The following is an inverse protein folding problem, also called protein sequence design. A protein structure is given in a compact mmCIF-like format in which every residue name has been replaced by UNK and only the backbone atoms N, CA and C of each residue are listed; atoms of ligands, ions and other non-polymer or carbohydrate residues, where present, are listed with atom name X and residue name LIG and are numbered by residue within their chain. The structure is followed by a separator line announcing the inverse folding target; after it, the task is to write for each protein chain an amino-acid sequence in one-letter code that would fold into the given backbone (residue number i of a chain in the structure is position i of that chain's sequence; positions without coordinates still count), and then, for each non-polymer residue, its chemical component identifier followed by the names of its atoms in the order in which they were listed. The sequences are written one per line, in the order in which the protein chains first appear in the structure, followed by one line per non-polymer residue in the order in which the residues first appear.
data_IF_978901098274
#
_entry.id   IF_978901098274
#
_cell.length_a   1.000
_cell.length_b   1.000
_cell.length_c   1.000
_cell.angle_alpha   90.00
_cell.angle_beta   90.00
_cell.angle_gamma   90.00
#
_symmetry.space_group_name_H-M   'P 1'
#
loop_
_entity.id
_entity.type
_entity.pdbx_description
1 polymer ?
#
# COMPACT_ATOMS: atom_id res chain seq x y z
N UNK A 1 5.40 -29.32 -10.75
CA UNK A 1 6.81 -28.30 -11.20
C UNK A 1 6.38 -26.98 -10.90
N UNK A 2 7.34 -26.21 -10.36
CA UNK A 2 7.43 -24.65 -10.12
C UNK A 2 7.12 -24.38 -11.19
N UNK A 3 6.36 -23.35 -11.41
CA UNK A 3 5.90 -22.90 -13.05
C UNK A 3 7.20 -22.19 -13.28
N UNK A 4 7.45 -20.77 -14.82
CA UNK A 4 8.05 -20.03 -15.01
C UNK A 4 8.82 -18.90 -14.06
N UNK A 5 8.41 -18.41 -12.95
CA UNK A 5 8.70 -17.57 -11.95
C UNK A 5 9.33 -18.25 -11.02
N UNK A 6 10.02 -19.53 -11.02
CA UNK A 6 10.54 -19.90 -10.01
C UNK A 6 12.27 -19.30 -10.76
N UNK A 7 12.50 -18.92 -11.22
CA UNK A 7 14.12 -18.45 -11.92
C UNK A 7 13.96 -16.76 -11.80
N UNK A 8 12.66 -16.08 -11.47
CA UNK A 8 12.93 -14.95 -11.60
C UNK A 8 13.72 -14.00 -10.62
N UNK A 9 14.02 -12.97 -10.48
CA UNK A 9 14.52 -12.22 -9.14
C UNK A 9 13.89 -11.73 -8.39
N UNK A 10 12.70 -11.30 -8.64
CA UNK A 10 11.80 -10.82 -7.82
C UNK A 10 11.18 -11.33 -6.71
N UNK A 11 11.46 -11.49 -5.55
CA UNK A 11 10.53 -12.18 -4.62
C UNK A 11 9.04 -12.16 -5.05
N UNK A 12 8.31 -11.18 -5.22
CA UNK A 12 6.80 -11.47 -5.45
C UNK A 12 6.74 -12.45 -6.67
N UNK A 13 7.38 -12.43 -7.39
CA UNK A 13 6.91 -13.61 -8.63
C UNK A 13 7.54 -14.63 -8.40
N UNK A 14 8.57 -15.05 -7.52
CA UNK A 14 8.81 -16.07 -6.85
C UNK A 14 7.97 -16.58 -6.12
N UNK A 15 6.74 -16.05 -5.02
CA UNK A 15 6.04 -16.90 -4.18
C UNK A 15 5.17 -16.80 -5.21
N UNK A 16 5.10 -16.59 -6.32
CA UNK A 16 3.56 -17.46 -7.03
C UNK A 16 4.28 -18.70 -7.93
N UNK A 17 5.40 -19.14 -7.97
CA UNK A 17 6.43 -20.16 -8.35
C UNK A 17 5.38 -21.48 -8.23
N UNK A 18 4.97 -22.19 -7.51
CA UNK A 18 4.25 -23.56 -6.81
C UNK A 18 2.40 -22.72 -7.13
N UNK A 19 2.24 -22.22 -7.65
CA UNK A 19 0.96 -21.89 -8.24
C UNK A 19 0.58 -22.87 -9.15
N UNK A 20 -0.51 -23.66 -9.13
CA UNK A 20 -1.00 -24.05 -10.41
C UNK A 20 -1.34 -23.72 -11.82
N UNK A 21 -1.13 -22.40 -11.68
CA UNK A 21 -1.36 -21.47 -13.00
C UNK A 21 -0.02 -21.30 -13.59
N UNK A 22 -0.22 -21.96 -14.95
CA UNK A 22 1.06 -21.62 -15.94
C UNK A 22 1.74 -19.93 -15.94
N UNK A 23 2.01 -19.71 -14.67
CA UNK A 23 2.44 -17.80 -14.77
C UNK A 23 4.09 -17.85 -15.59
N UNK A 24 3.60 -16.96 -16.73
CA UNK A 24 5.08 -16.31 -17.28
C UNK A 24 5.46 -14.99 -16.34
N UNK A 25 6.73 -14.64 -16.67
CA UNK A 25 6.43 -13.15 -16.75
C UNK A 25 7.05 -12.64 -17.74
N UNK A 26 6.54 -11.45 -17.99
CA UNK A 26 6.44 -10.31 -18.56
C UNK A 26 7.91 -10.10 -20.16
N UNK A 27 7.40 -10.82 -20.74
CA UNK A 27 7.95 -11.67 -21.92
C UNK A 27 7.68 -11.62 -23.38
N UNK A 28 8.95 -11.76 -24.29
CA UNK A 28 8.52 -12.38 -25.78
C UNK A 28 7.74 -13.70 -25.44
N UNK A 29 8.06 -14.44 -24.40
CA UNK A 29 7.74 -16.20 -24.72
C UNK A 29 6.16 -16.32 -24.70
N UNK A 30 5.64 -15.08 -23.47
CA UNK A 30 4.19 -15.01 -23.47
C UNK A 30 3.53 -14.27 -24.43
N UNK A 31 4.22 -12.97 -24.82
CA UNK A 31 3.38 -12.47 -25.85
C UNK A 31 3.55 -12.96 -27.13
N UNK A 32 4.35 -13.83 -27.46
CA UNK A 32 4.43 -14.61 -28.76
C UNK A 32 3.45 -16.28 -28.53
N UNK A 33 3.74 -16.93 -27.32
CA UNK A 33 2.88 -17.90 -27.20
C UNK A 33 0.69 -17.21 -27.41
N UNK A 34 0.96 -16.03 -26.96
CA UNK A 34 -0.69 -15.50 -26.59
C UNK A 34 -0.84 -14.74 -27.83
N UNK A 35 -0.35 -14.69 -28.98
CA UNK A 35 -0.89 -14.30 -30.60
C UNK A 35 -0.30 -15.47 -31.21
N UNK A 36 -0.03 -16.47 -31.06
CA UNK A 36 0.34 -17.62 -32.17
C UNK A 36 -0.45 -18.86 -31.73
N UNK A 37 -1.47 -18.51 -30.23
CA UNK A 37 -2.44 -19.77 -29.66
C UNK A 37 -3.81 -18.88 -29.94
N UNK A 38 -3.63 -16.87 -30.39
CA UNK A 38 -4.59 -16.30 -30.09
C UNK A 38 -5.43 -16.54 -29.22
N UNK A 39 -4.76 -16.57 -27.48
CA UNK A 39 -5.48 -16.63 -26.86
C UNK A 39 -5.52 -15.09 -26.37
N UNK A 40 -6.61 -14.44 -25.67
CA UNK A 40 -6.30 -13.40 -24.32
C UNK A 40 -5.22 -13.48 -22.97
N UNK A 41 -4.52 -12.20 -23.13
CA UNK A 41 -3.57 -12.43 -22.04
C UNK A 41 -4.60 -11.64 -20.96
N UNK A 42 -4.33 -12.72 -19.46
CA UNK A 42 -4.60 -12.39 -18.37
C UNK A 42 -3.25 -11.74 -17.18
N UNK A 43 -3.29 -10.46 -17.56
CA UNK A 43 -1.72 -9.69 -16.44
C UNK A 43 -2.74 -9.55 -14.83
N UNK A 44 -1.62 -9.92 -14.46
CA UNK A 44 -1.92 -9.72 -13.46
C UNK A 44 -0.29 -8.93 -12.30
N UNK A 45 -0.74 -7.66 -11.84
CA UNK A 45 0.37 -6.44 -11.76
C UNK A 45 0.22 -7.11 -10.37
N UNK A 46 1.50 -6.66 -9.03
CA UNK A 46 0.96 -6.55 -7.83
C UNK A 46 2.67 -6.23 -7.12
N UNK A 47 2.69 -6.54 -5.74
CA UNK A 47 3.88 -6.53 -5.13
C UNK A 47 3.86 -7.06 -3.98
N UNK A 48 5.14 -7.28 -3.53
CA UNK A 48 5.29 -8.73 -2.84
C UNK A 48 4.49 -8.60 -1.01
N UNK A 49 4.41 -7.01 -0.83
CA UNK A 49 4.03 -6.71 0.91
C UNK A 49 2.18 -6.47 0.49
N UNK A 50 2.03 -6.49 -0.78
CA UNK A 50 0.62 -6.43 -0.95
C UNK A 50 -0.28 -7.55 -0.36
N UNK A 51 -1.00 -7.34 0.87
CA UNK A 51 -2.24 -8.14 1.24
C UNK A 51 -3.11 -8.80 0.35
N UNK A 52 -3.60 -7.61 -0.82
CA UNK A 52 -5.00 -8.63 -1.22
C UNK A 52 -4.29 -8.69 -2.84
N UNK A 53 -2.84 -9.00 -2.83
CA UNK A 53 -2.44 -9.94 -3.64
C UNK A 53 -1.83 -11.04 -3.18
N UNK A 54 -1.62 -11.51 -1.55
CA UNK A 54 -1.44 -12.37 -0.93
C UNK A 54 -2.80 -13.31 -0.50
N UNK A 55 -3.49 -12.45 -0.35
CA UNK A 55 -5.25 -13.05 -0.49
C UNK A 55 -5.21 -13.83 -1.58
N UNK A 56 -6.06 -13.08 -2.85
CA UNK A 56 -6.10 -13.67 -4.08
C UNK A 56 -4.70 -15.10 -4.37
N UNK A 57 -3.89 -14.56 -4.02
CA UNK A 57 -2.64 -15.52 -4.35
C UNK A 57 -3.24 -17.17 -3.74
N UNK A 58 -3.52 -17.18 -2.05
CA UNK A 58 -3.96 -18.49 -1.57
C UNK A 58 -5.45 -18.62 -1.74
N UNK A 59 -6.28 -17.36 -2.35
CA UNK A 59 -7.62 -18.39 -2.85
C UNK A 59 -7.61 -18.41 -4.15
N UNK A 60 -7.77 -17.60 -5.01
CA UNK A 60 -7.95 -17.74 -6.90
C UNK A 60 -6.94 -18.48 -7.15
N UNK A 61 -6.05 -17.95 -7.03
CA UNK A 61 -4.56 -18.46 -7.61
C UNK A 61 -3.63 -20.01 -7.07
N UNK A 62 -4.39 -20.21 -6.29
CA UNK A 62 -4.04 -21.58 -5.68
C UNK A 62 -5.32 -22.19 -5.98
N UNK A 63 -6.51 -22.10 -6.76
CA UNK A 63 -7.68 -23.14 -7.11
C UNK A 63 -7.45 -23.54 -7.99
N UNK A 64 -7.48 -25.29 -7.66
CA UNK A 64 -7.46 -26.10 -9.74
C UNK A 64 -7.92 -25.84 -10.75
N UNK A 65 -9.31 -25.81 -9.91
CA UNK A 65 -10.45 -25.53 -11.31
C UNK A 65 -10.35 -24.41 -11.85
N UNK A 66 -9.80 -23.24 -11.47
CA UNK A 66 -9.20 -22.14 -11.97
C UNK A 66 -8.28 -22.35 -12.83
N UNK A 67 -7.20 -22.41 -12.52
CA UNK A 67 -6.00 -22.83 -12.70
C UNK A 67 -6.14 -23.89 -14.36
N UNK A 68 -7.10 -24.65 -14.33
CA UNK A 68 -7.01 -25.54 -15.12
C UNK A 68 -7.93 -24.78 -16.28
N UNK A 69 -8.74 -24.37 -16.53
CA UNK A 69 -9.57 -23.10 -16.78
C UNK A 69 -8.74 -22.28 -17.65
N UNK A 70 -7.79 -21.84 -16.87
CA UNK A 70 -6.92 -20.27 -17.27
C UNK A 70 -5.65 -20.73 -18.23
N UNK A 71 -4.92 -21.93 -17.92
CA UNK A 71 -4.12 -22.62 -18.76
C UNK A 71 -4.68 -22.97 -19.84
N UNK A 72 -5.92 -23.39 -20.49
CA UNK A 72 -6.22 -23.78 -21.67
C UNK A 72 -6.62 -22.57 -21.91
N UNK A 73 -7.23 -21.47 -21.83
CA UNK A 73 -7.81 -20.34 -22.14
C UNK A 73 -7.40 -19.44 -22.46
N UNK A 74 -6.39 -19.13 -21.54
CA UNK A 74 -5.25 -17.81 -21.19
C UNK A 74 -3.43 -17.69 -21.50
N UNK A 75 -3.27 -16.83 -21.64
CA UNK A 75 -1.75 -16.80 -21.76
C UNK A 75 -1.50 -15.92 -20.22
N UNK A 76 -1.49 -16.65 -18.95
CA UNK A 76 -0.87 -15.74 -17.36
C UNK A 76 0.16 -15.38 -17.27
N UNK A 77 -0.38 -13.70 -17.28
CA UNK A 77 1.28 -13.44 -17.22
C UNK A 77 1.18 -12.49 -15.63
N UNK A 78 2.52 -12.76 -15.12
CA UNK A 78 2.64 -12.35 -13.59
C UNK A 78 3.30 -10.73 -13.74
N UNK A 79 3.64 -9.86 -12.95
CA UNK A 79 4.04 -8.65 -12.81
C UNK A 79 4.34 -8.02 -11.84
N UNK A 80 6.09 -7.87 -11.61
CA UNK A 80 5.85 -6.85 -10.27
C UNK A 80 6.25 -5.99 -10.67
N UNK A 81 5.36 -4.57 -9.99
CA UNK A 81 5.38 -3.37 -10.55
C UNK A 81 6.86 -2.66 -9.95
N UNK A 82 7.55 -3.35 -8.99
CA UNK A 82 8.30 -2.40 -8.18
C UNK A 82 9.22 -2.87 -9.56
N UNK A 83 9.53 -3.96 -10.26
CA UNK A 83 10.72 -3.88 -10.86
C UNK A 83 10.40 -3.57 -12.66
N UNK A 84 8.86 -2.91 -12.57
CA UNK A 84 8.12 -2.80 -13.34
C UNK A 84 7.03 -2.05 -13.96
N UNK A 85 7.51 -0.54 -13.17
CA UNK A 85 6.99 0.48 -12.71
C UNK A 85 6.17 1.05 -14.30
N UNK A 86 6.98 1.17 -15.08
CA UNK A 86 6.53 1.21 -16.30
C UNK A 86 5.06 0.94 -16.65
N UNK A 87 5.30 -0.42 -16.91
CA UNK A 87 3.90 -1.30 -16.95
C UNK A 87 2.73 -1.54 -16.02
N UNK A 88 2.94 -0.93 -14.68
CA UNK A 88 1.98 -0.88 -13.55
C UNK A 88 1.18 0.68 -13.89
N UNK A 89 2.44 1.85 -13.93
CA UNK A 89 1.50 2.85 -14.24
C UNK A 89 0.67 3.58 -15.93
N UNK A 90 1.22 2.17 -16.81
CA UNK A 90 0.27 2.54 -18.13
C UNK A 90 -1.07 1.81 -17.55
N UNK A 91 -1.36 0.60 -17.63
CA UNK A 91 -2.25 -0.10 -16.58
C UNK A 91 -3.23 0.15 -15.50
N UNK A 92 -2.76 0.69 -15.12
CA UNK A 92 -3.44 1.32 -13.64
C UNK A 92 -4.32 2.40 -14.70
N UNK A 93 -3.57 3.87 -15.63
CA UNK A 93 -4.25 4.69 -15.88
C UNK A 93 -5.05 4.01 -16.64
N UNK A 94 -5.05 2.95 -17.60
CA UNK A 94 -6.05 2.16 -18.43
C UNK A 94 -7.28 1.72 -17.70
N UNK A 95 -7.47 1.33 -16.53
CA UNK A 95 -8.33 0.65 -15.72
C UNK A 95 -8.94 1.64 -15.08
N UNK A 96 -8.80 2.95 -14.44
CA UNK A 96 -9.08 4.24 -14.02
C UNK A 96 -10.06 4.72 -15.05
N UNK A 97 -9.28 4.96 -16.61
CA UNK A 97 -10.29 5.23 -17.89
C UNK A 97 -11.13 4.20 -17.80
N UNK A 98 -11.22 2.96 -17.70
CA UNK A 98 -12.48 2.08 -17.42
C UNK A 98 -13.39 2.32 -17.02
N UNK A 99 -13.33 3.29 -16.00
CA UNK A 99 -14.27 3.43 -14.91
C UNK A 99 -14.11 3.04 -13.38
N UNK A 100 -13.07 1.62 -13.58
CA UNK A 100 -12.88 0.99 -12.08
C UNK A 100 -11.75 1.75 -11.74
N UNK A 101 -11.72 1.83 -10.14
CA UNK A 101 -11.01 1.90 -9.11
C UNK A 101 -9.79 1.43 -9.23
N UNK A 102 -8.63 2.12 -9.32
CA UNK A 102 -6.98 1.81 -9.23
C UNK A 102 -6.89 0.96 -7.85
N UNK A 103 -5.75 -0.20 -7.67
CA UNK A 103 -5.26 -1.00 -6.47
C UNK A 103 -4.99 -2.09 -7.13
N UNK A 104 -3.91 -2.64 -6.53
CA UNK A 104 -3.01 -4.33 -6.41
C UNK A 104 -4.27 -5.04 -5.49
N UNK A 105 -4.43 -6.27 -6.13
CA UNK A 105 -3.70 -6.72 -6.84
C UNK A 105 -3.90 -5.87 -8.48
N UNK A 106 -3.39 -5.28 -9.67
CA UNK A 106 -4.62 -5.01 -10.94
C UNK A 106 -4.03 -5.83 -11.46
N UNK A 107 -5.53 -6.71 -12.31
CA UNK A 107 -5.68 -7.81 -12.94
C UNK A 107 -6.32 -7.13 -14.33
N UNK A 108 -6.02 -7.85 -15.82
CA UNK A 108 -6.37 -6.96 -16.87
C UNK A 108 -6.43 -8.13 -18.03
N UNK A 109 -7.29 -8.41 -18.79
CA UNK A 109 -7.55 -9.15 -19.81
C UNK A 109 -7.08 -8.15 -21.51
N UNK A 110 -5.85 -8.72 -21.67
CA UNK A 110 -5.35 -8.03 -23.12
C UNK A 110 -5.52 -8.91 -23.82
N UNK A 111 -5.48 -7.71 -25.19
CA UNK A 111 -5.81 -8.62 -26.61
C UNK A 111 -4.11 -8.88 -27.09
N UNK A 112 -3.92 -9.85 -27.57
CA UNK A 112 -2.56 -10.60 -27.74
C UNK A 112 -1.84 -9.91 -28.94
N UNK A 113 -2.86 -8.82 -30.39
CA UNK A 113 -2.07 -8.16 -31.27
C UNK A 113 -1.60 -6.91 -30.85
N UNK A 114 -2.28 -6.14 -29.84
CA UNK A 114 -1.78 -5.02 -29.39
C UNK A 114 -1.74 -4.51 -27.97
N UNK A 115 -2.14 -5.48 -26.94
CA UNK A 115 -1.39 -5.58 -25.46
C UNK A 115 -2.77 -4.23 -25.11
N UNK A 116 -3.40 -3.93 -25.36
CA UNK A 116 -4.77 -3.08 -25.19
C UNK A 116 -5.51 -3.83 -24.32
N UNK A 117 -5.90 -3.35 -22.82
CA UNK A 117 -6.69 -4.09 -22.36
C UNK A 117 -8.40 -3.65 -22.42
N UNK A 118 -9.12 -4.74 -22.45
CA UNK A 118 -10.79 -4.51 -22.77
C UNK A 118 -11.32 -5.19 -21.74
N UNK A 119 -11.04 -5.44 -20.67
CA UNK A 119 -11.38 -5.48 -18.83
C UNK A 119 -10.47 -5.50 -18.39
N UNK A 120 -10.82 -5.31 -16.45
CA UNK A 120 -9.71 -4.70 -15.97
C UNK A 120 -10.83 -5.06 -14.48
N UNK A 121 -10.14 -4.95 -13.44
CA UNK A 121 -10.92 -4.33 -12.10
C UNK A 121 -9.03 -5.33 -10.91
N UNK A 122 -9.68 -4.69 -9.62
CA UNK A 122 -9.07 -5.34 -8.67
C UNK A 122 -8.69 -6.86 -7.95
N UNK A 123 -9.48 -7.35 -7.34
CA UNK A 123 -9.35 -8.49 -6.79
C UNK A 123 -10.89 -8.94 -6.98
N UNK A 124 -10.27 -10.45 -7.49
CA UNK A 124 -11.30 -11.18 -8.06
C UNK A 124 -11.50 -12.45 -6.62
N UNK A 125 -12.95 -12.50 -6.37
CA UNK A 125 -13.10 -13.47 -5.35
C UNK A 125 -13.31 -14.82 -5.57
N UNK A 126 -13.39 -16.04 -5.26
CA UNK A 126 -12.99 -17.26 -5.65
C UNK A 126 -14.85 -17.73 -5.62
N UNK A 127 -15.21 -17.40 -4.81
CA UNK A 127 -16.88 -17.14 -4.63
C UNK A 127 -17.60 -16.02 -4.80
N UNK A 128 -18.76 -15.89 -5.25
CA UNK A 128 -19.60 -14.43 -4.70
C UNK A 128 -19.24 -13.86 -4.03
N UNK A 129 -18.74 -12.42 -3.67
CA UNK A 129 -18.55 -11.54 -2.38
C UNK A 129 -18.44 -10.45 -2.73
N UNK A 130 -18.72 -9.60 -1.61
CA UNK A 130 -18.62 -8.36 -1.78
C UNK A 130 -18.95 -6.99 -3.15
N UNK A 131 -20.14 -7.85 -3.52
CA UNK A 131 -20.76 -7.54 -5.27
C UNK A 131 -20.18 -7.67 -6.03
N UNK A 132 -19.33 -8.22 -5.77
CA UNK A 132 -18.39 -9.26 -6.97
C UNK A 132 -18.60 -10.54 -7.37
N UNK A 133 -19.12 -11.08 -8.35
CA UNK A 133 -18.84 -12.12 -9.11
C UNK A 133 -17.42 -12.83 -8.84
N UNK A 134 -18.04 -14.41 -8.84
CA UNK A 134 -16.62 -15.05 -8.71
C UNK A 134 -15.89 -15.38 -9.90
N UNK A 135 -14.44 -15.37 -9.73
CA UNK A 135 -13.82 -15.18 -10.67
C UNK A 135 -13.79 -15.95 -11.76
N UNK A 136 -13.70 -17.96 -11.75
CA UNK A 136 -14.57 -18.24 -12.95
C UNK A 136 -15.46 -17.67 -13.40
N UNK A 137 -16.10 -17.66 -13.24
CA UNK A 137 -17.45 -16.95 -13.69
C UNK A 137 -16.77 -15.20 -14.52
N UNK A 138 -16.21 -14.58 -14.46
CA UNK A 138 -15.47 -13.68 -14.90
C UNK A 138 -14.59 -14.11 -16.21
N UNK A 139 -13.78 -15.18 -15.73
CA UNK A 139 -13.28 -15.65 -16.64
C UNK A 139 -14.05 -16.40 -18.21
N UNK A 140 -14.80 -17.00 -17.37
CA UNK A 140 -16.20 -17.43 -18.96
C UNK A 140 -16.59 -16.30 -19.52
N UNK A 141 -17.20 -14.99 -18.74
CA UNK A 141 -17.96 -14.33 -19.68
C UNK A 141 -16.64 -13.30 -20.49
N UNK A 142 -15.50 -13.30 -19.98
CA UNK A 142 -14.65 -12.53 -20.65
C UNK A 142 -14.34 -13.64 -22.36
N UNK A 143 -14.14 -14.63 -21.97
CA UNK A 143 -14.18 -15.55 -23.26
C UNK A 143 -15.42 -15.59 -23.95
N UNK A 144 -16.36 -15.37 -23.89
CA UNK A 144 -17.66 -15.61 -24.65
C UNK A 144 -17.97 -13.80 -25.11
N UNK A 145 -17.51 -12.74 -24.59
CA UNK A 145 -17.14 -11.57 -25.02
C UNK A 145 -15.86 -11.44 -26.01
N UNK A 146 -14.61 -11.94 -25.85
CA UNK A 146 -13.55 -12.41 -26.63
C UNK A 146 -14.14 -12.67 -28.08
N UNK A 147 -14.75 -14.18 -27.89
CA UNK A 147 -15.16 -14.72 -29.15
C UNK A 147 -16.02 -14.24 -29.79
N UNK A 148 -17.34 -14.07 -29.58
CA UNK A 148 -18.75 -13.65 -29.66
C UNK A 148 -18.60 -11.92 -30.46
N UNK A 149 -17.94 -11.14 -29.57
CA UNK A 149 -17.93 -9.44 -29.97
C UNK A 149 -16.76 -9.10 -30.19
N UNK A 150 -16.25 -9.22 -31.10
CA UNK A 150 -14.53 -8.71 -31.41
C UNK A 150 -14.96 -7.23 -31.55
N UNK A 151 -15.60 -6.93 -33.03
CA UNK A 151 -15.77 -6.03 -33.21
C UNK A 151 -16.22 -4.70 -31.63
N UNK A 152 -16.87 -5.18 -31.00
CA UNK A 152 -17.23 -4.47 -29.93
C UNK A 152 -15.84 -4.06 -28.83
N UNK A 153 -15.02 -4.73 -28.62
CA UNK A 153 -13.85 -5.46 -28.12
C UNK A 153 -12.60 -4.31 -28.79
N UNK A 154 -12.96 -4.08 -30.29
CA UNK A 154 -11.76 -3.20 -30.83
C UNK A 154 -12.22 -1.51 -30.72
N UNK A 155 -13.74 -1.62 -30.54
CA UNK A 155 -14.18 -0.22 -30.54
C UNK A 155 -14.11 0.68 -29.34
N UNK A 156 -13.87 -0.80 -28.41
CA UNK A 156 -13.45 -0.15 -26.83
C UNK A 156 -12.11 0.21 -26.62
N UNK A 157 -11.27 -0.90 -27.28
CA UNK A 157 -9.72 -0.32 -27.15
C UNK A 157 -9.51 1.18 -27.83
N UNK A 158 -10.46 0.97 -28.85
CA UNK A 158 -9.73 2.28 -29.65
C UNK A 158 -10.15 3.57 -29.03
N UNK A 159 -11.11 3.15 -27.92
CA UNK A 159 -11.42 4.68 -27.05
C UNK A 159 -10.49 4.64 -25.73
N UNK A 160 -10.07 3.30 -25.46
CA UNK A 160 -9.10 3.30 -24.40
C UNK A 160 -7.69 4.04 -24.78
N UNK A 161 -7.33 4.12 -25.78
CA UNK A 161 -5.94 4.21 -26.84
C UNK A 161 -6.49 5.57 -27.01
N UNK A 162 -7.37 6.71 -27.24
CA UNK A 162 -8.01 7.94 -27.59
C UNK A 162 -7.52 8.73 -26.25
N UNK A 163 -8.61 8.20 -24.79
CA UNK A 163 -8.31 8.71 -23.84
C UNK A 163 -7.05 8.65 -22.76
N UNK A 164 -6.60 7.30 -23.37
CA UNK A 164 -5.32 7.73 -22.41
C UNK A 164 -4.13 8.68 -23.71
N UNK A 165 -4.07 8.92 -24.76
CA UNK A 165 -3.22 9.71 -25.54
C UNK A 165 -4.21 11.64 -25.08
N UNK A 166 -5.38 11.42 -24.76
CA UNK A 166 -6.14 12.84 -24.38
C UNK A 166 -5.14 12.95 -22.92
N UNK A 167 -5.04 12.00 -21.80
CA UNK A 167 -5.05 12.14 -20.49
C UNK A 167 -3.42 12.79 -20.66
N UNK A 168 -2.99 12.23 -21.23
CA UNK A 168 -1.00 12.46 -21.77
C UNK A 168 -0.97 13.69 -22.57
N UNK A 169 -1.77 14.24 -23.13
CA UNK A 169 -2.09 15.32 -23.90
C UNK A 169 -1.36 16.26 -23.32
N UNK A 170 0.18 17.03 -23.68
CA UNK A 170 0.55 18.18 -22.93
C UNK A 170 -0.11 19.37 -24.21
N UNK A 171 -0.27 20.16 -23.26
CA UNK A 171 -1.26 21.43 -23.75
C UNK A 171 -0.13 22.43 -23.87
N UNK A 172 0.66 22.83 -24.67
CA UNK A 172 1.92 23.72 -24.43
C UNK A 172 0.97 25.14 -24.36
N UNK A 173 0.98 26.04 -23.36
CA UNK A 173 1.18 27.16 -22.92
C UNK A 173 2.07 28.28 -23.36
N UNK A 174 1.30 29.50 -23.75
CA UNK A 174 2.78 30.35 -24.25
C UNK A 174 3.02 31.17 -23.34
N UNK A 175 2.35 31.34 -22.20
CA UNK A 175 2.92 31.90 -20.77
C UNK A 175 2.49 31.31 -19.60
N UNK A 176 3.64 31.10 -19.10
CA UNK A 176 3.46 30.63 -17.50
C UNK A 176 2.80 31.81 -16.97
N UNK A 177 1.77 31.78 -16.41
CA UNK A 177 1.24 32.78 -15.45
C UNK A 177 0.98 32.13 -13.59
N UNK A 178 0.34 33.40 -13.34
CA UNK A 178 0.97 33.01 -11.71
C UNK A 178 -0.51 32.63 -10.99
N UNK A 179 -1.43 32.53 -12.23
CA UNK A 179 -2.61 31.50 -12.02
C UNK A 179 -2.04 30.06 -11.93
N UNK A 180 -1.21 29.70 -12.86
CA UNK A 180 -0.83 27.77 -12.80
C UNK A 180 -0.57 27.98 -11.37
N UNK A 181 0.30 28.47 -10.25
CA UNK A 181 0.91 28.48 -9.40
C UNK A 181 -0.84 28.42 -8.40
N UNK A 182 -1.09 29.41 -8.36
CA UNK A 182 -2.19 29.59 -7.18
C UNK A 182 -3.19 28.11 -8.04
N UNK A 183 -3.53 27.87 -9.21
CA UNK A 183 -4.30 26.63 -8.94
C UNK A 183 -4.01 25.55 -8.27
N UNK A 184 -2.62 25.43 -8.46
CA UNK A 184 -1.90 24.34 -7.88
C UNK A 184 -1.68 23.92 -6.51
N UNK A 185 -1.48 25.40 -5.92
CA UNK A 185 -1.72 25.64 -4.58
C UNK A 185 -3.18 25.05 -3.93
N UNK A 186 -3.99 25.49 -4.70
CA UNK A 186 -5.51 24.96 -4.63
C UNK A 186 -6.08 24.04 -4.60
N UNK A 187 -5.26 23.04 -5.59
CA UNK A 187 -5.50 21.61 -5.79
C UNK A 187 -4.73 20.87 -4.95
N UNK A 188 -3.22 20.94 -4.50
CA UNK A 188 -2.71 20.46 -3.62
C UNK A 188 -3.69 20.70 -2.27
N UNK A 189 -3.96 22.10 -1.85
CA UNK A 189 -4.85 22.15 -0.48
C UNK A 189 -5.84 21.18 -0.51
N UNK A 190 -7.09 20.94 -1.53
CA UNK A 190 -8.17 20.60 -1.49
C UNK A 190 -7.47 18.37 -1.42
N UNK A 191 -6.41 18.49 -2.03
CA UNK A 191 -5.90 16.81 -1.96
C UNK A 191 -5.88 16.67 -0.24
N UNK A 192 -4.91 17.64 -0.03
CA UNK A 192 -4.49 17.06 1.52
C UNK A 192 -5.65 17.31 2.69
N UNK A 193 -6.77 17.82 2.22
CA UNK A 193 -7.39 18.32 3.41
C UNK A 193 -8.95 17.16 2.85
N UNK A 194 -8.96 17.01 1.83
CA UNK A 194 -10.28 15.89 1.59
C UNK A 194 -9.94 14.84 2.74
N UNK A 195 -11.37 14.54 3.46
CA UNK A 195 -11.72 13.72 4.21
C UNK A 195 -13.30 12.92 3.88
N UNK A 196 -13.29 12.71 2.13
CA UNK A 196 -14.04 11.99 1.77
C UNK A 196 -13.66 10.83 2.04
N UNK A 197 -14.89 9.60 2.43
CA UNK A 197 -15.29 8.58 3.07
C UNK A 197 -14.28 7.64 1.93
N UNK A 198 -13.65 6.82 2.92
CA UNK A 198 -12.70 5.77 2.42
C UNK A 198 -10.62 6.06 2.87
N UNK A 199 -10.01 5.63 2.03
CA UNK A 199 -8.56 5.23 2.34
C UNK A 199 -7.92 6.60 2.64
N UNK A 200 -7.18 6.74 3.21
CA UNK A 200 -6.12 8.06 3.31
C UNK A 200 -5.00 7.93 3.34
N UNK A 201 -4.33 8.26 2.04
CA UNK A 201 -2.60 8.34 2.38
C UNK A 201 -2.11 9.62 2.70
N UNK A 202 -0.75 9.56 2.53
CA UNK A 202 -0.35 10.64 3.52
C UNK A 202 0.02 11.59 2.14
N UNK A 203 -0.04 11.25 1.17
CA UNK A 203 -0.05 12.44 0.24
C UNK A 203 1.26 13.95 0.28
N UNK A 204 2.40 13.23 0.58
CA UNK A 204 3.30 13.92 0.94
C UNK A 204 3.76 14.67 0.26
N UNK A 205 3.84 14.59 -1.55
CA UNK A 205 4.34 15.53 -2.20
C UNK A 205 3.56 16.58 -2.33
N UNK A 206 2.08 16.95 -1.76
CA UNK A 206 1.03 18.03 -1.69
C UNK A 206 1.34 18.65 -0.60
N UNK A 207 1.38 17.73 0.50
CA UNK A 207 1.45 18.54 1.74
C UNK A 207 2.96 19.38 2.09
N UNK A 208 3.76 18.72 1.40
CA UNK A 208 5.37 19.76 0.94
C UNK A 208 5.32 20.60 0.09
N UNK A 209 4.37 20.64 -0.63
CA UNK A 209 4.29 21.82 -1.20
C UNK A 209 3.62 22.60 -1.21
N UNK A 210 2.47 22.55 -0.26
CA UNK A 210 1.69 23.46 0.71
C UNK A 210 2.04 24.44 1.40
N UNK A 211 3.52 23.24 2.28
CA UNK A 211 4.51 24.01 3.23
C UNK A 211 5.56 24.98 2.87
N UNK A 212 5.55 24.81 1.49
CA UNK A 212 6.58 25.78 0.56
C UNK A 212 6.28 26.91 0.51
N UNK A 213 4.65 26.77 -0.22
CA UNK A 213 3.70 27.82 -0.84
C UNK A 213 3.70 28.82 0.14
N UNK A 214 3.51 28.57 1.53
CA UNK A 214 2.90 28.89 2.66
C UNK A 214 4.01 30.24 2.92
N UNK A 215 5.16 30.48 1.92
CA UNK A 215 6.45 31.47 1.84
C UNK A 215 5.95 32.49 1.26
N UNK A 216 4.89 32.35 0.35
CA UNK A 216 5.03 33.52 -0.84
C UNK A 216 3.32 33.84 -0.92
N UNK A 217 2.45 33.11 -0.28
CA UNK A 217 1.03 33.40 -0.67
C UNK A 217 0.38 34.20 0.48
N UNK A 218 -0.58 35.35 0.34
CA UNK A 218 -1.24 36.37 1.32
C UNK A 218 -1.81 35.40 2.20
N UNK A 219 -3.05 34.02 2.03
CA UNK A 219 -2.79 33.23 2.69
C UNK A 219 -1.90 31.88 3.42
N UNK A 220 -0.72 32.76 3.44
CA UNK A 220 0.43 32.13 4.28
C UNK A 220 0.27 31.00 5.52
N UNK A 221 -0.70 31.13 6.36
CA UNK A 221 -1.13 31.02 7.49
C UNK A 221 -2.19 30.06 7.49
N UNK A 222 -3.26 29.92 6.38
CA UNK A 222 -4.24 29.04 6.30
C UNK A 222 -3.36 27.40 5.88
N UNK A 223 -2.37 27.78 4.30
CA UNK A 223 -1.54 26.69 3.68
C UNK A 223 -0.88 26.07 4.88
N UNK A 224 0.04 26.85 5.59
CA UNK A 224 0.90 26.44 6.97
C UNK A 224 -0.38 25.49 8.20
N UNK A 225 -1.04 25.72 8.34
CA UNK A 225 -2.31 25.10 8.85
C UNK A 225 -2.20 23.73 8.52
N UNK A 226 -2.97 23.90 7.57
CA UNK A 226 -3.04 22.56 6.85
C UNK A 226 -2.16 21.55 6.56
N UNK A 227 -0.71 22.29 6.03
CA UNK A 227 0.63 21.19 6.50
C UNK A 227 1.04 20.93 8.00
N UNK A 228 0.54 21.34 8.58
CA UNK A 228 0.79 21.45 10.18
C UNK A 228 -0.07 20.04 10.78
N UNK A 229 -1.13 20.31 10.42
CA UNK A 229 -2.50 19.16 10.40
C UNK A 229 -1.95 18.14 9.55
N UNK A 230 -1.76 18.04 8.95
CA UNK A 230 -1.32 16.50 8.33
C UNK A 230 -0.06 15.95 8.95
N UNK A 231 0.82 16.65 9.37
CA UNK A 231 1.96 16.12 9.92
C UNK A 231 1.66 15.75 11.33
N UNK A 232 0.95 16.43 12.05
CA UNK A 232 0.42 15.99 13.23
C UNK A 232 -0.33 14.84 13.29
N UNK A 233 -1.52 14.58 12.37
CA UNK A 233 -1.81 12.97 12.15
C UNK A 233 -1.14 11.96 11.93
N UNK A 234 -0.24 12.26 11.14
CA UNK A 234 0.57 11.20 10.93
C UNK A 234 1.46 10.97 11.81
N UNK A 235 2.14 12.31 13.10
CA UNK A 235 2.60 11.58 14.05
C UNK A 235 2.17 11.19 15.13
N UNK A 236 0.68 11.21 15.64
CA UNK A 236 -0.42 10.83 16.46
C UNK A 236 -1.00 9.68 16.15
N UNK A 237 -1.24 9.51 14.80
CA UNK A 237 -2.06 8.66 14.31
C UNK A 237 -1.54 7.48 14.52
N UNK A 238 -2.50 6.14 14.20
CA UNK A 238 -2.42 4.75 14.31
C UNK A 238 -1.71 4.41 13.11
N UNK A 239 -1.28 5.50 12.36
CA UNK A 239 -0.48 5.01 10.71
C UNK A 239 0.80 5.01 11.48
N UNK A 240 1.16 5.49 12.28
CA UNK A 240 2.95 5.54 12.69
C UNK A 240 2.65 4.42 14.25
N UNK A 241 3.27 3.18 13.85
CA UNK A 241 4.17 2.54 15.21
C UNK A 241 4.50 2.79 16.29
N UNK A 242 3.74 3.39 17.37
CA UNK A 242 4.05 3.86 18.63
C UNK A 242 4.82 3.17 19.53
N UNK A 243 4.98 1.91 18.96
CA UNK A 243 5.97 0.99 20.12
C UNK A 243 7.19 0.99 19.18
N UNK A 244 7.45 0.67 18.25
CA UNK A 244 8.34 0.20 17.19
C UNK A 244 9.22 1.22 16.18
N UNK A 245 8.10 2.03 16.14
CA UNK A 245 8.74 3.34 14.86
C UNK A 245 8.11 2.71 13.39
N UNK A 246 8.12 3.49 12.65
CA UNK A 246 7.86 3.11 10.53
C UNK A 246 6.36 3.32 10.50
N UNK A 247 6.05 4.66 9.53
CA UNK A 247 4.86 4.59 8.86
C UNK A 247 4.29 3.40 8.15
N UNK A 248 3.10 2.81 8.13
CA UNK A 248 2.52 2.14 7.89
C UNK A 248 1.65 3.33 6.57
N UNK A 249 1.52 2.38 4.98
CA UNK A 249 1.43 2.63 4.15
C UNK A 249 -0.12 3.79 3.88
N UNK A 250 -1.14 3.45 4.11
CA UNK A 250 -2.44 4.17 4.63
C UNK A 250 -3.32 3.76 5.31
N UNK A 251 -4.28 4.97 5.85
CA UNK A 251 -5.38 4.16 6.43
C UNK A 251 -6.73 3.63 5.62
N UNK A 252 -7.37 3.04 6.28
CA UNK A 252 -8.59 2.91 5.93
C UNK A 252 -10.08 3.32 6.36
N UNK A 253 -9.40 4.22 7.12
CA UNK A 253 -10.32 5.84 8.13
C UNK A 253 -9.86 7.26 7.52
N UNK A 254 -10.85 8.14 7.39
CA UNK A 254 -10.52 9.46 7.98
C UNK A 254 -9.74 10.30 8.93
N UNK A 255 -9.72 9.00 10.24
CA UNK A 255 -8.97 9.71 11.56
C UNK A 255 -7.57 9.34 11.44
N UNK A 256 -7.08 8.45 10.57
CA UNK A 256 -5.87 8.01 11.09
C UNK A 256 -5.50 7.12 12.07
N UNK A 257 -6.62 5.90 11.64
CA UNK A 257 -6.48 5.08 12.92
C UNK A 257 -6.15 3.74 12.80
N UNK A 258 -6.82 3.49 11.52
CA UNK A 258 -6.55 2.01 11.32
C UNK A 258 -5.75 1.62 9.99
N UNK A 259 -4.65 1.42 9.90
CA UNK A 259 -3.77 1.60 9.11
C UNK A 259 -3.86 0.11 8.12
N UNK A 260 -3.31 -0.14 7.18
CA UNK A 260 -3.13 -1.01 5.95
C UNK A 260 -1.83 -1.47 6.36
N UNK A 261 -1.42 -2.77 7.00
CA UNK A 261 -0.38 -2.47 7.82
C UNK A 261 0.92 -2.71 7.06
N UNK A 262 1.66 -2.69 6.05
CA UNK A 262 2.47 -2.46 4.55
C UNK A 262 3.62 -0.90 5.16
N UNK A 263 4.62 -1.55 5.61
CA UNK A 263 5.75 -0.30 5.52
C UNK A 263 6.41 -0.09 4.44
N UNK A 264 6.24 0.86 3.43
CA UNK A 264 7.20 1.13 2.44
C UNK A 264 8.28 2.47 3.08
N UNK A 265 9.62 1.58 2.34
CA UNK A 265 10.69 2.63 2.21
C UNK A 265 10.20 3.74 1.63
N UNK A 266 9.98 4.39 0.84
CA UNK A 266 10.01 5.00 0.02
C UNK A 266 8.86 5.98 0.76
N UNK A 267 7.43 5.80 1.34
CA UNK A 267 6.94 6.72 2.21
C UNK A 267 7.50 7.04 3.33
N UNK A 268 7.69 6.18 3.89
CA UNK A 268 8.84 6.63 5.00
C UNK A 268 9.75 7.42 4.95
N UNK A 269 10.84 7.50 4.02
CA UNK A 269 11.61 8.43 3.67
C UNK A 269 10.95 9.83 3.11
N UNK A 270 9.94 10.07 2.66
CA UNK A 270 9.25 10.95 2.19
C UNK A 270 8.53 11.89 3.65
N UNK A 271 7.94 10.84 4.41
CA UNK A 271 7.26 11.54 5.21
C UNK A 271 8.32 11.65 6.59
N UNK A 272 9.65 11.26 6.76
CA UNK A 272 10.58 12.05 7.81
C UNK A 272 11.03 13.23 6.96
N UNK A 273 11.06 13.15 6.03
CA UNK A 273 11.49 14.44 5.10
C UNK A 273 10.75 15.67 4.99
N UNK A 274 9.19 15.03 4.94
CA UNK A 274 8.25 16.17 5.56
C UNK A 274 7.79 16.71 7.18
N UNK A 275 8.21 16.02 8.05
CA UNK A 275 8.63 16.05 9.09
C UNK A 275 8.94 16.65 9.78
N UNK A 276 10.95 16.77 9.05
CA UNK A 276 11.93 17.52 9.02
C UNK A 276 11.32 18.92 8.79
N UNK A 277 10.87 19.16 7.76
CA UNK A 277 10.32 20.92 7.03
C UNK A 277 9.61 21.12 7.91
N UNK A 278 8.69 20.55 8.38
CA UNK A 278 8.07 21.26 9.47
C UNK A 278 8.36 21.29 10.46
N UNK A 279 9.39 20.80 11.15
CA UNK A 279 10.62 21.37 12.62
C UNK A 279 11.04 22.70 12.06
N UNK A 280 11.51 22.36 10.65
CA UNK A 280 12.70 24.01 10.39
C UNK A 280 11.68 25.27 10.25
N UNK A 281 10.42 24.79 9.86
CA UNK A 281 9.56 25.43 9.35
C UNK A 281 8.75 26.47 11.31
N UNK A 282 9.37 25.89 12.17
CA UNK A 282 9.09 26.07 13.76
C UNK A 282 7.76 25.22 14.53
N UNK A 283 7.46 24.26 14.09
CA UNK A 283 6.59 23.38 14.52
C UNK A 283 7.25 22.31 15.48
N UNK A 284 7.71 22.66 16.57
CA UNK A 284 8.74 21.86 17.40
C UNK A 284 7.81 21.05 18.27
N UNK A 285 7.00 20.33 17.93
CA UNK A 285 6.03 19.26 18.40
C UNK A 285 7.31 17.94 18.66
N UNK A 286 7.22 17.38 20.16
CA UNK A 286 7.92 16.60 20.33
C UNK A 286 7.70 15.09 19.78
N UNK A 287 5.80 14.74 19.67
CA UNK A 287 5.57 14.03 18.95
C UNK A 287 6.09 13.74 17.50
N UNK A 288 6.48 14.57 16.55
CA UNK A 288 7.21 14.96 15.06
C UNK A 288 8.59 14.09 15.45
N UNK A 289 9.46 15.28 16.71
CA UNK A 289 10.61 14.31 16.63
C UNK A 289 10.80 13.31 17.36
N UNK A 290 9.58 12.60 18.21
CA UNK A 290 10.01 11.13 18.48
C UNK A 290 9.64 9.97 17.39
N UNK A 291 9.09 9.89 16.64
CA UNK A 291 8.31 9.92 15.28
C UNK A 291 9.54 9.35 14.32
N UNK A 292 10.17 10.54 14.20
CA UNK A 292 11.47 10.49 13.53
C UNK A 292 12.65 9.63 14.14
N UNK A 293 12.91 9.66 15.12
CA UNK A 293 14.04 8.90 15.82
C UNK A 293 13.41 7.86 15.76
N UNK A 294 12.01 7.09 16.27
CA UNK A 294 12.00 5.66 15.87
C UNK A 294 11.94 5.06 14.86
N UNK A 295 11.75 6.23 13.94
CA UNK A 295 11.60 5.85 12.43
C UNK A 295 13.16 5.49 11.83
N UNK A 296 13.81 6.01 12.39
CA UNK A 296 15.30 6.09 11.95
C UNK A 296 16.08 4.64 12.69
N UNK A 297 15.77 4.66 14.08
CA UNK A 297 15.53 2.85 14.89
C UNK A 297 15.41 2.08 13.94
N UNK A 298 13.97 2.06 13.68
CA UNK A 298 13.04 1.00 13.03
C UNK A 298 14.02 1.07 11.33
N UNK A 299 14.37 1.91 10.90
CA UNK A 299 14.99 1.55 9.09
C UNK A 299 16.11 0.82 9.87
N UNK A 300 17.14 1.19 10.83
CA UNK A 300 18.55 0.56 11.26
C UNK A 300 18.00 -0.86 11.74
N UNK A 301 17.08 -1.02 12.32
CA UNK A 301 17.06 -2.19 13.07
C UNK A 301 16.34 -3.26 12.22
N UNK A 302 15.27 -2.87 11.11
CA UNK A 302 14.90 -3.86 10.25
C UNK A 302 14.61 -3.68 9.18
N UNK A 303 14.73 -2.54 8.66
CA UNK A 303 15.10 -2.58 7.18
C UNK A 303 16.55 -2.36 6.49
N UNK A 304 17.95 -2.32 7.30
CA UNK A 304 18.82 -2.55 6.73
C UNK A 304 19.19 -3.86 6.78
N UNK A 305 19.61 -4.04 5.52
CA UNK A 305 20.29 -5.40 5.19
C UNK A 305 21.89 -5.78 5.41
N UNK A 306 22.47 -6.77 5.48
CA UNK A 306 23.72 -6.88 5.75
C UNK A 306 24.70 -6.67 4.85
N UNK A 307 24.14 -6.27 4.03
CA UNK A 307 24.74 -6.04 2.69
C UNK A 307 25.27 -4.50 2.70
N UNK A 308 24.46 -3.88 3.75
CA UNK A 308 24.62 -2.19 3.63
C UNK A 308 23.46 -1.84 2.59
N UNK A 309 21.87 -1.91 2.24
CA UNK A 309 21.45 -1.20 1.62
C UNK A 309 19.76 -1.70 2.24
N UNK A 310 19.10 -1.02 2.42
CA UNK A 310 17.51 -1.30 2.72
C UNK A 310 16.52 -1.96 1.62
N UNK A 311 15.71 -2.92 2.70
CA UNK A 311 14.42 -3.47 2.14
C UNK A 311 13.47 -2.78 1.64
N UNK A 312 12.71 -2.86 0.45
CA UNK A 312 12.18 -1.84 -0.25
C UNK A 312 10.91 -1.72 0.51
N UNK A 313 10.40 -2.70 1.47
CA UNK A 313 9.19 -3.05 2.45
C UNK A 313 8.71 -3.92 3.62
N UNK A 314 8.30 -3.64 4.35
CA UNK A 314 7.39 -4.71 5.38
C UNK A 314 6.15 -5.51 4.81
N UNK A 315 5.88 -6.70 4.85
CA UNK A 315 4.73 -7.10 4.38
C UNK A 315 3.35 -6.80 5.51
N UNK A 316 2.26 -6.03 5.23
CA UNK A 316 1.17 -6.02 6.21
C UNK A 316 0.88 -7.57 7.02
N UNK A 317 1.05 -8.53 6.56
CA UNK A 317 0.48 -10.13 6.81
C UNK A 317 1.81 -10.67 7.90
N UNK A 318 1.18 -11.15 9.00
CA UNK A 318 2.45 -12.30 9.96
C UNK A 318 1.32 -12.98 10.30
N UNK A 319 1.44 -14.12 10.06
CA UNK A 319 1.12 -15.55 10.47
C UNK A 319 -0.43 -15.92 9.52
N UNK A 320 -0.40 -15.55 8.53
CA UNK A 320 -1.44 -15.67 7.58
C UNK A 320 -2.44 -14.42 8.08
N UNK A 321 -2.27 -13.59 8.91
CA UNK A 321 -3.31 -12.46 8.91
C UNK A 321 -2.87 -11.31 9.30
N UNK A 322 -3.47 -10.20 8.48
CA UNK A 322 -3.30 -8.52 8.10
C UNK A 322 -2.95 -8.17 10.06
N UNK A 323 -1.72 -7.18 10.17
CA UNK A 323 -1.72 -6.78 10.88
C UNK A 323 -1.36 -7.24 12.69
N UNK A 324 -1.90 -8.39 12.40
CA UNK A 324 -1.01 -9.08 13.68
C UNK A 324 -0.03 -9.12 14.65
N UNK A 325 1.26 -8.50 13.85
CA UNK A 325 2.42 -8.74 14.28
C UNK A 325 2.38 -6.87 15.08
N UNK A 326 1.26 -6.21 14.63
CA UNK A 326 1.31 -4.64 15.54
C UNK A 326 0.46 -4.59 16.07
N UNK A 327 -0.75 -5.57 16.49
CA UNK A 327 -1.84 -4.83 16.83
C UNK A 327 -1.91 -5.59 18.43
N UNK A 328 -2.67 -4.74 19.27
CA UNK A 328 -2.83 -5.67 20.55
C UNK A 328 -4.55 -5.86 20.99
N UNK A 329 -4.70 -7.41 21.56
CA UNK A 329 -6.29 -6.89 22.02
C UNK A 329 -5.58 -6.65 23.70
N UNK A 330 -7.34 -6.67 23.77
CA UNK A 330 -7.17 -5.91 25.66
C UNK A 330 -7.18 -7.09 26.33
N UNK A 331 -7.35 -8.60 25.91
CA UNK A 331 -6.96 -9.35 26.91
C UNK A 331 -5.11 -9.49 27.18
N UNK A 332 -4.16 -9.57 26.14
CA UNK A 332 -2.98 -9.68 25.91
C UNK A 332 -2.77 -8.32 26.89
N UNK A 333 -3.49 -7.12 26.69
CA UNK A 333 -2.58 -5.83 27.37
C UNK A 333 -2.62 -5.74 28.77
N UNK A 334 -3.89 -5.97 29.34
CA UNK A 334 -4.23 -6.98 31.02
C UNK A 334 -3.23 -8.09 31.70
N UNK A 335 -2.53 -8.76 30.58
CA UNK A 335 -1.59 -9.90 30.95
C UNK A 335 0.00 -9.24 31.12
N UNK A 336 -0.12 -8.05 30.27
CA UNK A 336 1.20 -7.38 30.20
C UNK A 336 1.32 -6.07 31.40
N UNK A 337 0.47 -5.34 31.78
CA UNK A 337 0.15 -4.40 32.70
C UNK A 337 -0.75 -4.29 33.78
N UNK A 338 -0.17 -4.03 34.58
CA UNK A 338 -1.07 -3.76 35.80
C UNK A 338 -2.24 -2.78 35.92
N UNK A 339 -3.02 -2.54 36.63
CA UNK A 339 -4.28 -1.83 36.33
C UNK A 339 -4.44 0.11 36.20
N UNK A 340 -2.87 0.44 37.17
CA UNK A 340 -2.60 1.65 37.31
C UNK A 340 -1.55 1.82 36.17
N UNK A 341 -1.32 0.62 35.05
CA UNK A 341 0.11 1.00 33.58
C UNK A 341 -1.11 0.96 32.61
N UNK A 342 -1.96 0.12 32.80
CA UNK A 342 -3.38 0.11 31.35
C UNK A 342 -4.37 1.30 31.84
N UNK A 343 -4.21 1.92 32.86
CA UNK A 343 -5.22 3.52 33.06
C UNK A 343 -4.24 4.52 32.28
N UNK A 344 -2.79 4.40 32.73
CA UNK A 344 -2.18 5.68 32.04
C UNK A 344 -2.23 5.51 30.70
N UNK A 345 -2.08 4.43 29.69
CA UNK A 345 -2.12 4.23 28.79
C UNK A 345 -3.53 4.52 27.63
N UNK A 346 -4.63 3.95 28.44
CA UNK A 346 -5.87 4.34 28.44
C UNK A 346 -5.81 5.65 27.98
N UNK A 347 -5.60 6.56 28.94
CA UNK A 347 -5.18 7.84 28.62
C UNK A 347 -4.66 8.74 27.34
N UNK A 348 -3.52 8.27 26.97
CA UNK A 348 -2.58 8.45 26.42
C UNK A 348 -2.91 7.99 24.61
N UNK A 349 -3.32 6.96 25.00
CA UNK A 349 -3.86 6.52 23.93
C UNK A 349 -5.70 5.52 23.27
N UNK A 350 -5.58 5.53 21.99
CA UNK A 350 -7.41 4.79 21.69
C UNK A 350 -7.33 3.53 21.86
N UNK A 351 -7.73 3.08 23.05
CA UNK A 351 -7.96 1.90 23.70
C UNK A 351 -9.39 1.47 24.58
N UNK A 352 -9.18 0.37 23.59
CA UNK A 352 -10.87 -0.23 23.95
C UNK A 352 -10.75 -1.66 24.34
N UNK A 353 -12.05 -2.20 25.29
CA UNK A 353 -12.36 -4.02 25.34
C UNK A 353 -12.85 -4.15 23.76
N UNK A 354 -13.67 -3.64 22.89
CA UNK A 354 -14.04 -4.13 21.71
C UNK A 354 -12.72 -3.30 20.91
N UNK A 355 -11.55 -2.94 21.15
CA UNK A 355 -11.08 -2.76 19.88
C UNK A 355 -11.43 -1.49 18.94
N UNK A 356 -10.37 -1.17 18.47
CA UNK A 356 -10.85 -0.34 16.86
C UNK A 356 -10.41 -1.20 15.22
N UNK A 357 -9.91 -2.23 15.75
CA UNK A 357 -9.88 -3.18 14.25
C UNK A 357 -9.75 -4.72 14.54
N UNK A 358 -10.39 -5.34 14.26
CA UNK A 358 -11.02 -7.04 14.57
C UNK A 358 -10.64 -7.22 15.70
N UNK A 359 -11.05 -6.92 17.19
CA UNK A 359 -11.63 -6.83 18.13
C UNK A 359 -10.17 -6.73 18.96
N UNK A 360 -8.92 -5.88 18.19
CA UNK A 360 -8.09 -5.59 18.59
C UNK A 360 -7.26 -3.97 18.76
N UNK A 361 -6.61 -3.29 19.20
CA UNK A 361 -6.42 -2.14 19.30
C UNK A 361 -5.12 -1.97 18.31
N UNK A 362 -5.57 -1.12 17.62
CA UNK A 362 -4.21 -0.08 16.91
C UNK A 362 -3.90 1.03 17.76
N UNK A 363 -2.78 1.27 17.93
CA UNK A 363 -2.13 2.57 19.14
C UNK A 363 -2.59 3.94 18.43
N UNK A 364 -3.32 5.06 18.79
CA UNK A 364 -3.53 6.28 18.41
C UNK A 364 -3.35 7.46 19.39
N UNK A 365 -2.20 7.70 19.38
CA UNK A 365 -2.18 9.03 20.34
C UNK A 365 -3.11 10.00 20.65
N UNK A 366 -3.93 10.40 22.06
CA UNK A 366 -5.04 11.17 21.86
C UNK A 366 -4.64 12.76 22.03
N UNK A 367 -2.76 13.38 22.01
CA UNK A 367 -2.91 14.52 22.24
C UNK A 367 -1.50 14.71 21.73
N UNK A 368 -1.34 15.77 22.19
CA UNK A 368 0.34 16.25 21.64
C UNK A 368 1.62 16.20 22.96
N UNK A 369 2.83 17.03 22.35
CA UNK A 369 3.58 16.62 23.58
C UNK A 369 4.32 15.49 24.12
N UNK A 370 4.74 15.69 24.42
CA UNK A 370 5.85 14.53 25.65
C UNK A 370 5.60 13.59 26.09
N UNK A 371 5.71 12.63 25.67
CA UNK A 371 5.15 11.07 26.80
C UNK A 371 6.13 11.15 27.87
N UNK A 372 5.09 10.76 28.95
CA UNK A 372 5.76 10.77 30.57
C UNK A 372 6.78 9.45 30.45
N UNK A 373 7.68 9.02 30.87
CA UNK A 373 8.49 8.14 31.10
C UNK A 373 7.96 6.85 31.90
N UNK A 374 6.54 7.62 32.81
CA UNK A 374 6.02 5.85 32.65
C UNK A 374 5.28 5.22 31.31
N UNK A 375 4.94 6.12 30.32
CA UNK A 375 4.01 5.41 29.50
C UNK A 375 5.40 5.15 28.03
N UNK A 376 6.52 5.91 28.12
CA UNK A 376 7.92 5.41 27.71
C UNK A 376 7.94 3.56 27.99
N UNK A 377 7.91 3.92 29.40
CA UNK A 377 8.14 2.11 30.42
C UNK A 377 7.25 1.73 29.44
N UNK A 378 5.92 1.73 29.37
CA UNK A 378 4.70 0.69 28.90
C UNK A 378 5.03 0.72 27.98
N UNK A 379 5.33 1.52 26.86
CA UNK A 379 5.61 1.19 25.24
C UNK A 379 7.41 0.33 25.27
N UNK A 380 8.12 0.43 25.89
CA UNK A 380 9.24 -0.32 25.92
C UNK A 380 8.78 -2.08 26.56
N UNK A 381 7.93 -2.09 27.45
CA UNK A 381 6.94 -3.55 27.70
C UNK A 381 6.21 -4.01 26.70
N UNK A 382 5.84 -3.49 25.66
CA UNK A 382 4.97 -3.59 24.23
C UNK A 382 6.03 -4.07 23.07
N UNK A 383 7.20 -3.37 23.36
CA UNK A 383 8.43 -3.89 22.19
C UNK A 383 9.09 -4.99 22.46
N UNK A 384 9.52 -5.05 23.99
CA UNK A 384 9.80 -6.10 24.84
C UNK A 384 9.19 -7.92 23.88
N UNK A 385 7.82 -7.09 24.34
CA UNK A 385 6.71 -8.28 23.78
C UNK A 385 6.78 -8.96 22.70
N UNK A 386 6.99 -7.77 21.82
CA UNK A 386 6.98 -7.96 20.30
C UNK A 386 8.24 -8.65 20.14
N UNK A 387 9.32 -8.10 20.27
CA UNK A 387 10.36 -8.45 19.75
C UNK A 387 11.61 -9.58 20.83
N UNK A 388 11.13 -10.00 22.08
CA UNK A 388 11.83 -10.47 22.93
C UNK A 388 12.28 -9.47 24.19
N UNK A 389 13.57 -10.33 25.09
CA UNK A 389 14.18 -9.69 25.49
C UNK A 389 15.11 -8.70 25.33
N UNK A 390 15.27 -8.20 23.92
CA UNK A 390 16.37 -7.33 23.55
C UNK A 390 15.90 -6.04 23.58
N UNK A 391 16.44 -4.90 24.20
CA UNK A 391 16.60 -3.79 24.33
C UNK A 391 16.78 -3.11 23.11
N UNK A 392 15.82 -1.96 23.14
CA UNK A 392 15.57 -0.74 22.18
C UNK A 392 17.71 -0.08 22.14
N UNK A 393 17.64 -0.01 21.47
CA UNK A 393 18.00 -0.53 19.61
C UNK A 393 18.99 -0.79 18.96
N UNK A 394 19.60 -2.24 19.40
CA UNK A 394 20.74 -2.41 18.67
C UNK A 394 21.19 -3.79 18.18
N UNK A 395 20.54 -4.57 18.63
CA UNK A 395 20.71 -6.54 18.64
C UNK A 395 20.21 -7.12 17.73
N UNK A 396 19.89 -7.77 17.05
CA UNK A 396 19.66 -8.67 16.00
C UNK A 396 18.92 -9.63 16.00
N UNK A 397 16.87 -9.65 15.37
CA UNK A 397 15.98 -10.39 15.55
C UNK A 397 16.03 -11.51 16.02
N UNK A 398 15.57 -11.72 17.28
CA UNK A 398 14.27 -13.16 16.81
C UNK A 398 12.92 -12.23 17.18
N UNK A 399 11.85 -12.48 16.43
CA UNK A 399 9.96 -12.11 15.99
C UNK A 399 10.15 -12.72 17.07
N UNK A 400 9.67 -12.31 18.29
CA UNK A 400 8.96 -13.37 19.65
C UNK A 400 7.18 -13.34 19.43
N UNK A 401 6.74 -12.56 18.31
CA UNK A 401 5.02 -12.90 18.12
C UNK A 401 4.94 -13.91 16.86
N UNK A 402 5.60 -13.28 15.60
CA UNK A 402 5.63 -14.05 14.36
C UNK A 402 6.85 -14.59 14.18
N UNK A 403 6.56 -15.97 13.16
CA UNK A 403 7.41 -16.71 13.01
C UNK A 403 7.70 -16.40 11.22
N UNK A 404 6.95 -15.81 10.58
CA UNK A 404 7.05 -15.48 9.30
C UNK A 404 8.20 -13.65 9.02
N UNK A 405 8.97 -14.33 8.35
CA UNK A 405 9.94 -13.16 7.61
C UNK A 405 8.92 -12.27 6.89
N UNK A 406 8.83 -10.96 7.79
CA UNK A 406 8.05 -10.04 7.47
C UNK A 406 8.99 -9.12 6.40
N UNK A 407 9.97 -9.73 5.95
CA UNK A 407 10.74 -8.37 4.89
C UNK A 407 10.81 -8.94 3.77
N UNK A 408 11.17 -7.78 3.06
CA UNK A 408 11.32 -7.96 1.61
C UNK A 408 12.25 -7.31 1.09
N UNK A 409 13.10 -7.99 0.42
CA UNK A 409 14.35 -7.69 -0.45
C UNK A 409 14.06 -6.73 -1.62
#
# INVERSE_FOLDING_TARGET
MPNRLAQSQSLYLRKHADNPIDWYPWGNEALEKARNENKPIFLSIGYSSCHWCTVMEHEAFSDTVIADYMNDRFVAIKVDREERPDLDSIYMQAVQIMGESGGWPLNLFLAPDDLVPFYGGTYFPIEPRYGRPGFLRVLQSILEIYHDRNQDIQDYKDQIIRNLHQVNKLIPVPIISDEVLANGIAKCAEVVTNRDYGTCFPMIPYANFLLRASRFEDNSTELKNKAQERGLALALGGIFDHVAGGWHRYTVDHTWTVPHFEKMLYDNGLIMEYLANLWLSGLHEPAIARSCELTATWLQREMLAEEGCFYASQDADSEGREGKFWVWSYTELKKIFSPAELDLLTQEFTISLAGNFEETNVLQRKQTGELSAEIEACLTKLFRRRYGEHSRPTDAFPVARSQDDIREI
#
